data_IF_738951734325
#
_entry.id   IF_738951734325
#
_cell.length_a   1.000
_cell.length_b   1.000
_cell.length_c   1.000
_cell.angle_alpha   90.00
_cell.angle_beta   90.00
_cell.angle_gamma   90.00
#
_symmetry.space_group_name_H-M   'P 1'
#
loop_
_entity.id
_entity.type
_entity.pdbx_description
1 polymer ?
#
# COMPACT_ATOMS: atom_id res chain seq x y z
N UNK A 1 -0.33 6.18 -12.10
CA UNK A 1 -1.21 5.03 -11.16
C UNK A 1 -2.97 5.32 -12.23
N UNK A 2 -3.27 4.00 -12.67
CA UNK A 2 -4.66 4.22 -13.30
C UNK A 2 -5.74 4.31 -11.94
N UNK A 3 -7.02 4.29 -12.65
CA UNK A 3 -8.33 4.13 -12.32
C UNK A 3 -8.25 3.23 -11.22
N UNK A 4 -8.18 2.06 -11.95
CA UNK A 4 -8.32 0.81 -10.89
C UNK A 4 -7.79 0.90 -9.45
N UNK A 5 -6.21 1.15 -9.77
CA UNK A 5 -5.51 1.87 -8.67
C UNK A 5 -5.74 2.52 -7.71
N UNK A 6 -6.55 3.21 -8.02
CA UNK A 6 -7.06 4.26 -7.00
C UNK A 6 -8.76 3.54 -6.60
N UNK A 7 -9.11 2.69 -6.75
CA UNK A 7 -10.29 2.57 -6.38
C UNK A 7 -9.57 1.51 -5.29
N UNK A 8 -8.43 0.61 -5.48
CA UNK A 8 -8.23 -0.26 -4.68
C UNK A 8 -7.41 0.37 -3.53
N UNK A 9 -7.01 1.06 -3.70
CA UNK A 9 -6.10 2.12 -2.83
C UNK A 9 -7.20 2.83 -1.88
N UNK A 10 -8.31 3.49 -2.06
CA UNK A 10 -9.84 3.93 -1.35
C UNK A 10 -10.34 3.04 -1.13
N UNK A 11 -10.34 1.70 -0.81
CA UNK A 11 -10.21 0.22 -0.01
C UNK A 11 -9.48 0.43 1.38
N UNK A 12 -8.23 0.88 1.49
CA UNK A 12 -7.50 1.37 2.39
C UNK A 12 -7.70 2.48 3.70
N UNK A 13 -7.53 1.97 4.52
CA UNK A 13 -7.49 2.72 6.17
C UNK A 13 -6.40 3.06 6.62
N UNK A 14 -6.38 4.48 7.00
CA UNK A 14 -4.86 4.56 8.17
C UNK A 14 -4.78 3.31 9.24
N UNK A 15 -3.94 2.67 9.18
CA UNK A 15 -3.58 1.27 10.03
C UNK A 15 -3.77 0.11 8.97
N UNK A 16 -3.86 0.28 8.09
CA UNK A 16 -4.37 -0.80 7.03
C UNK A 16 -2.75 -1.44 6.45
N UNK A 17 -2.23 -3.19 6.47
CA UNK A 17 -0.88 -3.04 5.96
C UNK A 17 -1.51 -3.26 4.09
N UNK A 18 -0.88 -2.37 3.11
CA UNK A 18 -0.59 -2.49 1.70
C UNK A 18 0.60 -3.34 1.44
N UNK A 19 0.37 -3.27 0.07
CA UNK A 19 1.37 -3.72 -1.03
C UNK A 19 1.19 -3.25 -2.05
N UNK A 20 2.04 -3.14 -1.91
CA UNK A 20 2.25 -2.38 -3.46
C UNK A 20 3.44 -2.39 -4.63
N UNK A 21 2.91 -2.43 -6.24
CA UNK A 21 4.22 -2.91 -6.99
C UNK A 21 4.72 -1.48 -8.09
N UNK A 22 5.79 -0.62 -8.41
CA UNK A 22 6.20 -0.28 -9.06
C UNK A 22 7.01 -0.21 -8.98
N UNK A 23 8.24 1.03 -9.29
CA UNK A 23 9.43 0.99 -9.48
C UNK A 23 9.56 2.20 -9.00
N UNK A 24 10.32 1.16 -7.85
CA UNK A 24 10.70 1.92 -6.60
C UNK A 24 12.28 2.11 -6.02
N UNK A 25 12.82 2.89 -6.03
CA UNK A 25 14.33 3.27 -5.91
C UNK A 25 14.80 2.24 -4.64
N UNK A 26 15.38 1.53 -4.43
CA UNK A 26 15.84 0.67 -3.95
C UNK A 26 17.11 1.61 -3.80
N UNK A 27 18.21 1.87 -2.98
CA UNK A 27 19.36 2.48 -3.23
C UNK A 27 20.41 1.67 -3.81
N UNK A 28 20.06 0.66 -4.14
CA UNK A 28 20.90 -0.16 -5.32
C UNK A 28 20.24 -1.56 -5.80
N UNK A 29 18.98 -0.87 -6.33
CA UNK A 29 18.42 -1.38 -7.72
C UNK A 29 16.66 -1.23 -7.54
N UNK A 30 15.92 -1.66 -8.39
CA UNK A 30 14.95 -1.23 -8.57
C UNK A 30 13.86 -1.99 -7.62
N UNK A 31 13.16 -2.08 -6.56
CA UNK A 31 12.23 -3.16 -6.40
C UNK A 31 11.14 -2.98 -6.46
N UNK A 32 10.62 -4.06 -7.53
CA UNK A 32 9.08 -4.10 -7.69
C UNK A 32 8.17 -4.32 -6.95
N UNK A 33 8.29 -4.17 -5.45
CA UNK A 33 7.22 -4.55 -4.33
C UNK A 33 7.81 -3.93 -3.16
N UNK A 34 7.04 -3.19 -2.44
CA UNK A 34 6.81 -2.47 -1.19
C UNK A 34 5.69 -2.71 -0.23
N UNK A 35 5.61 -3.24 1.15
CA UNK A 35 4.92 -3.28 1.47
C UNK A 35 4.75 -2.01 2.78
N UNK A 36 4.08 -2.04 3.72
CA UNK A 36 4.11 -0.81 4.53
C UNK A 36 2.55 -1.17 5.21
N UNK A 37 2.84 -0.26 6.11
CA UNK A 37 1.13 -0.03 6.99
C UNK A 37 1.09 1.54 6.54
N UNK A 38 -0.60 1.63 6.13
CA UNK A 38 -1.00 3.59 5.96
C UNK A 38 -0.93 3.93 6.64
N UNK A 39 -0.32 5.15 6.57
CA UNK A 39 -0.40 6.36 7.60
C UNK A 39 -1.36 6.74 7.35
N UNK A 40 -1.54 7.42 6.19
CA UNK A 40 -2.53 8.67 5.46
C UNK A 40 -2.12 8.70 3.73
N UNK A 41 -3.39 8.79 2.97
CA UNK A 41 -3.46 9.07 1.28
C UNK A 41 -3.86 10.42 1.27
N UNK A 42 -2.84 10.74 0.50
CA UNK A 42 -3.44 12.40 0.35
C UNK A 42 -3.24 12.50 -1.46
N UNK A 43 -5.04 12.07 -1.65
CA UNK A 43 -5.16 12.79 -3.24
C UNK A 43 -4.79 13.70 -3.64
N UNK A 44 -4.75 14.70 -2.92
CA UNK A 44 -4.74 16.40 -3.48
C UNK A 44 -3.35 16.32 -4.43
N UNK A 45 -2.40 15.75 -3.53
CA UNK A 45 -1.07 16.11 -4.01
C UNK A 45 -0.70 14.53 -4.18
N UNK A 46 -1.59 13.43 -4.61
CA UNK A 46 -1.79 12.11 -5.19
C UNK A 46 -0.04 11.23 -4.38
N UNK A 47 0.04 10.98 -3.07
CA UNK A 47 0.72 10.21 -2.44
C UNK A 47 0.59 10.00 -1.04
N UNK A 48 0.86 8.51 -1.51
CA UNK A 48 0.72 7.90 0.10
C UNK A 48 1.88 7.66 1.40
N UNK A 49 1.43 7.83 2.51
CA UNK A 49 2.08 7.88 3.57
C UNK A 49 2.32 6.31 4.07
N UNK A 50 3.45 5.69 3.58
CA UNK A 50 3.89 4.11 4.70
C UNK A 50 5.01 4.26 5.99
N UNK A 51 4.30 3.38 6.62
CA UNK A 51 5.16 3.50 7.54
C UNK A 51 5.74 2.14 7.50
N UNK A 52 6.85 1.61 7.40
CA UNK A 52 8.08 0.22 7.21
C UNK A 52 8.35 -0.15 8.48
N UNK A 53 7.72 -0.98 9.18
CA UNK A 53 7.85 -1.03 10.61
C UNK A 53 9.47 -2.07 11.13
N UNK A 54 9.91 -2.79 9.68
CA UNK A 54 11.57 -2.71 9.38
C UNK A 54 12.31 -2.23 9.26
N UNK A 55 12.27 -0.77 9.17
CA UNK A 55 13.05 0.45 9.00
C UNK A 55 12.78 1.65 10.16
N UNK A 56 11.71 1.35 11.02
CA UNK A 56 11.16 2.14 11.91
C UNK A 56 10.93 3.64 11.12
N UNK A 57 10.70 3.81 9.80
CA UNK A 57 10.22 4.84 9.64
C UNK A 57 9.36 4.99 8.48
N UNK A 58 8.67 6.35 8.55
CA UNK A 58 7.73 6.54 7.50
C UNK A 58 8.13 7.07 6.44
N UNK A 59 7.60 6.57 5.14
CA UNK A 59 8.15 7.34 3.89
C UNK A 59 6.79 7.30 2.90
N UNK A 60 7.21 8.77 1.62
CA UNK A 60 5.80 8.92 1.09
C UNK A 60 6.01 8.36 0.08
N UNK A 61 5.51 7.80 -0.82
CA UNK A 61 5.22 7.09 -2.15
C UNK A 61 4.33 7.65 -2.87
N UNK A 62 4.73 8.20 -4.22
CA UNK A 62 4.10 9.10 -5.00
C UNK A 62 3.56 7.87 -5.92
N UNK A 63 2.10 8.45 -6.11
CA UNK A 63 1.17 7.38 -6.92
C UNK A 63 1.57 7.03 -8.35
N UNK A 64 2.50 7.95 -8.78
CA UNK A 64 3.20 7.95 -10.57
C UNK A 64 4.30 6.81 -10.50
N UNK A 65 4.97 6.47 -8.90
CA UNK A 65 5.84 4.94 -8.91
C UNK A 65 5.12 3.76 -8.53
N UNK A 66 3.41 4.23 -8.63
CA UNK A 66 2.70 2.42 -8.63
C UNK A 66 2.04 2.05 -9.50
N UNK A 67 2.21 1.42 -10.21
CA UNK A 67 2.04 0.37 -11.01
C UNK A 67 0.56 -0.28 -10.83
N UNK A 68 0.64 -0.74 -9.58
CA UNK A 68 -0.12 -1.96 -9.32
C UNK A 68 -0.58 -1.43 -7.34
N UNK A 69 -2.07 -1.70 -7.66
CA UNK A 69 -1.84 -2.15 -5.49
C UNK A 69 -2.52 -3.28 -5.74
N UNK A 70 -2.19 -3.84 -5.15
CA UNK A 70 -2.72 -5.29 -4.29
C UNK A 70 -4.04 -4.98 -3.63
N UNK A 71 -4.96 -6.08 -3.85
CA UNK A 71 -6.74 -5.78 -3.08
C UNK A 71 -5.84 -6.31 -2.03
N UNK A 72 -6.55 -5.58 -0.94
CA UNK A 72 -6.74 -6.04 0.12
C UNK A 72 -7.22 -7.08 0.58
N UNK A 73 -6.56 -8.22 0.97
CA UNK A 73 -6.76 -9.69 1.46
C UNK A 73 -7.97 -9.02 2.67
N UNK A 74 -8.96 -9.08 2.05
CA UNK A 74 -10.23 -8.74 3.20
C UNK A 74 -10.49 -11.04 3.17
N UNK A 75 -9.52 -10.38 4.95
CA UNK A 75 -9.86 -11.99 5.70
C UNK A 75 -11.31 -11.64 6.10
N UNK A 76 -12.00 -12.15 5.66
CA UNK A 76 -13.56 -12.77 5.69
C UNK A 76 -12.62 -13.19 6.73
N UNK A 77 -12.82 -12.78 8.39
CA UNK A 77 -13.11 -14.03 8.95
C UNK A 77 -14.14 -14.29 9.60
N UNK A 78 -14.43 -15.76 8.21
CA UNK A 78 -15.51 -16.89 8.61
C UNK A 78 -14.97 -16.75 9.45
N UNK A 79 -15.96 -16.83 10.71
CA UNK A 79 -15.84 -17.58 12.36
C UNK A 79 -15.68 -18.87 11.86
N UNK A 80 -14.60 -19.50 12.44
CA UNK A 80 -14.73 -21.13 12.76
C UNK A 80 -15.82 -21.32 13.42
N UNK A 81 -17.07 -21.93 12.92
CA UNK A 81 -17.74 -22.34 12.77
C UNK A 81 -17.56 -23.46 13.09
N UNK A 82 -17.24 -23.58 14.73
CA UNK A 82 -17.00 -25.22 14.72
C UNK A 82 -18.68 -25.66 15.59
N UNK A 83 -19.16 -26.28 14.34
CA UNK A 83 -20.07 -27.34 14.95
C UNK A 83 -19.62 -28.56 14.72
#
# INVERSE_FOLDING_TARGET
MDENNKARLRLYQPGDSVVLYGCFAAEYGVMESQSGIVRSIDWCSCQLQLYFACDDECRYIPFASITAVQSPARCRAGTADQG
#
